data_IF_105547827296
#
_entry.id   IF_105547827296
#
_cell.length_a   1.000
_cell.length_b   1.000
_cell.length_c   1.000
_cell.angle_alpha   90.00
_cell.angle_beta   90.00
_cell.angle_gamma   90.00
#
_symmetry.space_group_name_H-M   'P 1'
#
loop_
_entity.id
_entity.type
_entity.pdbx_description
1 polymer ?
#
# COMPACT_ATOMS: atom_id res chain seq x y z
N UNK A 1 27.16 -17.87 11.98
CA UNK A 1 26.99 -16.79 12.21
C UNK A 1 25.31 -17.12 12.31
N UNK A 2 25.00 -16.77 12.94
CA UNK A 2 23.74 -16.63 13.77
C UNK A 2 22.65 -15.88 12.91
N UNK A 3 22.11 -16.44 12.29
CA UNK A 3 21.05 -15.34 11.50
C UNK A 3 19.75 -15.67 12.90
N UNK A 4 19.82 -15.85 13.55
CA UNK A 4 18.03 -16.09 13.81
C UNK A 4 17.77 -15.23 14.40
N UNK A 5 18.20 -14.13 14.89
CA UNK A 5 17.47 -13.29 15.54
C UNK A 5 16.63 -12.56 14.70
N UNK A 6 16.39 -12.70 13.13
CA UNK A 6 15.36 -12.52 12.62
C UNK A 6 14.21 -12.40 12.56
N UNK A 7 13.31 -11.04 12.85
CA UNK A 7 11.72 -11.53 13.24
C UNK A 7 10.89 -11.20 11.73
N UNK A 8 10.42 -11.97 11.66
CA UNK A 8 9.71 -11.85 10.24
C UNK A 8 7.85 -11.73 10.42
N UNK A 9 7.56 -10.74 9.82
CA UNK A 9 6.05 -10.44 10.12
C UNK A 9 5.22 -11.49 8.70
N UNK A 10 4.50 -11.85 8.75
CA UNK A 10 3.83 -13.25 8.19
C UNK A 10 2.17 -12.43 7.99
N UNK A 11 1.38 -12.95 7.15
CA UNK A 11 0.10 -12.45 6.98
C UNK A 11 -0.10 -11.11 6.69
N UNK A 12 1.22 -10.72 5.37
CA UNK A 12 0.98 -9.52 5.11
C UNK A 12 1.22 -9.23 3.74
N UNK A 13 0.29 -7.98 3.62
CA UNK A 13 0.03 -7.61 2.05
C UNK A 13 0.76 -6.67 1.43
N UNK A 14 1.27 -6.18 0.46
CA UNK A 14 1.44 -4.33 0.09
C UNK A 14 0.30 -4.70 -0.72
N UNK A 15 -0.22 -3.10 -0.50
CA UNK A 15 -1.52 -2.22 -1.51
C UNK A 15 -0.17 -1.28 -1.99
N UNK A 16 -0.44 -1.46 -3.46
CA UNK A 16 0.03 -0.23 -3.98
C UNK A 16 -1.45 0.17 -5.28
N UNK A 17 -1.05 2.32 -5.08
CA UNK A 17 -1.83 2.78 -5.38
C UNK A 17 -1.31 3.41 -6.88
N UNK A 18 -1.60 3.38 -7.60
CA UNK A 18 -1.26 4.71 -8.81
C UNK A 18 -2.50 5.68 -9.15
N UNK A 19 -1.73 6.73 -8.85
CA UNK A 19 -3.53 7.92 -8.68
C UNK A 19 -2.76 8.90 -9.02
N UNK A 20 -3.39 10.02 -9.47
CA UNK A 20 -3.31 11.28 -10.20
C UNK A 20 -2.63 12.29 -8.99
N UNK A 21 -1.60 12.94 -9.79
CA UNK A 21 -0.75 13.66 -8.53
C UNK A 21 -1.65 14.47 -8.15
N UNK A 22 -1.20 14.67 -6.48
CA UNK A 22 -1.99 15.38 -5.59
C UNK A 22 -2.79 14.27 -4.67
N UNK A 23 -2.75 13.38 -4.89
CA UNK A 23 -3.99 12.25 -4.05
C UNK A 23 -3.43 11.59 -3.30
N UNK A 24 -1.89 11.36 -2.94
CA UNK A 24 -1.40 10.52 -2.22
C UNK A 24 -1.73 11.11 -0.69
N UNK A 25 -1.99 12.10 -0.34
CA UNK A 25 -1.72 12.59 1.46
C UNK A 25 -3.25 11.75 1.64
N UNK A 26 -4.44 12.01 0.39
CA UNK A 26 -5.69 11.93 1.19
C UNK A 26 -5.73 10.20 1.44
N UNK A 27 -5.03 9.46 0.32
CA UNK A 27 -4.60 8.09 0.77
C UNK A 27 -3.13 7.69 2.28
N UNK A 28 -3.02 8.31 2.57
CA UNK A 28 -2.49 7.83 3.16
C UNK A 28 -3.12 8.39 4.89
N UNK A 29 -3.61 9.80 4.69
CA UNK A 29 -4.39 9.98 6.23
C UNK A 29 -5.69 8.90 5.91
N UNK A 30 -6.31 8.29 4.84
CA UNK A 30 -7.11 7.42 5.38
C UNK A 30 -6.53 6.04 5.94
N UNK A 31 -5.64 5.49 5.26
CA UNK A 31 -5.19 4.32 5.69
C UNK A 31 -4.81 4.40 7.04
N UNK A 32 -3.97 5.93 7.36
CA UNK A 32 -4.00 6.11 9.08
C UNK A 32 -4.97 5.85 9.93
N UNK A 33 -6.07 6.17 9.25
CA UNK A 33 -7.46 6.22 10.42
C UNK A 33 -7.41 5.48 9.91
N UNK A 34 -7.47 4.00 9.58
CA UNK A 34 -8.63 2.73 9.80
C UNK A 34 -7.93 1.99 9.92
N UNK A 35 -6.26 2.18 10.74
CA UNK A 35 -5.22 1.64 11.09
C UNK A 35 -4.02 1.16 10.65
N UNK A 36 -3.74 1.31 9.36
CA UNK A 36 -2.81 0.64 8.66
C UNK A 36 -1.48 1.64 9.13
N UNK A 37 -0.48 1.39 10.06
CA UNK A 37 0.19 2.22 10.12
C UNK A 37 1.43 2.34 9.79
N UNK A 38 2.20 1.44 9.17
CA UNK A 38 3.81 1.72 8.88
C UNK A 38 3.37 1.32 7.26
N UNK A 39 5.22 1.61 6.60
CA UNK A 39 5.31 0.94 5.19
C UNK A 39 4.63 1.96 4.75
N UNK A 40 4.13 2.95 4.79
CA UNK A 40 3.35 3.65 3.11
C UNK A 40 4.19 4.29 3.01
N UNK A 41 4.59 4.78 1.84
CA UNK A 41 5.86 5.60 1.18
C UNK A 41 4.80 5.71 -0.48
N UNK A 42 5.42 7.10 -0.58
CA UNK A 42 4.93 7.94 -1.91
C UNK A 42 5.91 8.40 -2.63
N UNK A 43 5.62 8.56 -3.62
CA UNK A 43 7.12 8.77 -4.97
C UNK A 43 6.21 9.12 -5.95
N UNK A 44 6.80 10.37 -6.96
CA UNK A 44 5.79 10.78 -8.11
C UNK A 44 6.44 9.54 -9.12
N UNK A 45 5.90 9.17 -9.99
CA UNK A 45 6.08 8.53 -11.17
C UNK A 45 5.55 9.01 -12.52
N UNK A 46 6.56 9.42 -13.87
CA UNK A 46 6.01 9.66 -15.35
C UNK A 46 6.59 8.22 -15.92
N UNK A 47 5.37 8.20 -16.85
CA UNK A 47 5.40 6.41 -17.66
C UNK A 47 5.31 6.62 -18.96
N UNK A 48 6.43 6.96 -19.09
CA UNK A 48 6.53 7.35 -20.58
C UNK A 48 6.08 5.71 -21.31
N UNK A 49 7.62 4.77 -20.68
CA UNK A 49 7.08 3.67 -21.64
C UNK A 49 5.90 2.79 -21.21
N UNK A 50 5.41 3.23 -19.98
CA UNK A 50 4.13 2.39 -19.78
C UNK A 50 3.01 2.96 -20.52
N UNK A 51 2.62 3.86 -21.17
CA UNK A 51 1.79 4.46 -22.04
C UNK A 51 0.62 2.99 -22.74
N UNK A 52 1.70 2.31 -23.32
CA UNK A 52 0.99 1.29 -23.91
C UNK A 52 -0.11 0.11 -22.92
N UNK A 53 0.99 0.28 -21.79
CA UNK A 53 0.71 -1.16 -21.12
C UNK A 53 -0.55 -0.98 -20.17
N UNK A 54 -0.37 0.66 -19.51
CA UNK A 54 -1.71 1.51 -19.42
C UNK A 54 -2.50 2.23 -19.84
N UNK A 55 -2.02 2.12 -21.20
CA UNK A 55 -3.98 2.02 -22.09
C UNK A 55 -4.66 0.64 -22.26
N UNK A 56 -4.29 0.00 -21.75
CA UNK A 56 -5.55 -1.08 -21.19
C UNK A 56 -6.23 -0.37 -20.25
N UNK A 57 -6.33 0.38 -19.35
CA UNK A 57 -6.65 -0.19 -18.37
C UNK A 57 -7.15 1.39 -18.23
N UNK A 58 -7.32 2.37 -19.51
CA UNK A 58 -7.57 3.65 -19.66
C UNK A 58 -7.56 4.39 -19.13
N UNK A 59 -6.18 4.52 -18.62
CA UNK A 59 -5.43 5.60 -18.29
C UNK A 59 -4.74 5.94 -18.96
N UNK A 60 -5.04 7.91 -18.48
CA UNK A 60 -3.98 8.74 -19.28
C UNK A 60 -2.48 8.61 -18.66
N UNK A 61 -1.67 8.34 -19.83
CA UNK A 61 -0.35 8.09 -19.19
C UNK A 61 0.62 9.28 -19.34
N UNK A 62 -0.23 10.21 -19.91
CA UNK A 62 0.99 11.75 -20.19
C UNK A 62 1.28 11.89 -18.35
N UNK A 63 0.08 12.58 -17.72
CA UNK A 63 0.14 13.14 -16.75
C UNK A 63 1.10 12.50 -15.44
N UNK A 64 1.31 13.19 -14.50
CA UNK A 64 2.04 12.58 -14.10
C UNK A 64 1.51 12.37 -12.86
N UNK A 65 2.20 11.04 -12.21
CA UNK A 65 1.13 10.28 -11.11
C UNK A 65 2.03 10.24 -9.81
N UNK A 66 1.28 9.05 -9.07
CA UNK A 66 2.05 9.17 -7.64
C UNK A 66 1.46 7.86 -7.17
N UNK A 67 2.70 7.03 -6.44
CA UNK A 67 2.73 5.57 -6.30
C UNK A 67 2.96 5.57 -4.69
N UNK A 68 1.65 5.45 -4.08
CA UNK A 68 1.87 4.82 -2.93
C UNK A 68 1.53 3.53 -2.37
N UNK A 69 2.66 3.42 -1.89
CA UNK A 69 2.36 1.58 -1.19
C UNK A 69 2.46 1.67 0.19
N UNK A 70 1.75 0.98 0.61
CA UNK A 70 0.61 0.64 2.17
C UNK A 70 1.14 -0.86 2.25
N UNK A 71 2.00 -1.21 3.56
CA UNK A 71 1.74 -2.34 3.98
C UNK A 71 0.87 -2.85 5.20
N UNK A 72 0.31 -3.73 4.98
CA UNK A 72 -0.86 -4.07 6.00
C UNK A 72 -0.72 -5.66 6.14
N UNK A 73 -1.58 -5.76 7.34
CA UNK A 73 -1.96 -7.20 7.45
C UNK A 73 -2.87 -7.66 6.76
N UNK A 74 -3.16 -8.96 6.58
CA UNK A 74 -4.26 -9.56 6.04
C UNK A 74 -5.25 -9.11 6.55
N UNK A 75 -5.58 -8.86 8.14
CA UNK A 75 -6.71 -9.12 8.36
C UNK A 75 -7.29 -7.54 8.29
N UNK A 76 -6.38 -6.74 7.78
CA UNK A 76 -6.96 -4.80 7.60
C UNK A 76 -7.27 -5.14 6.62
N UNK A 77 -6.35 -5.66 5.31
CA UNK A 77 -6.54 -5.98 4.05
C UNK A 77 -7.79 -5.19 3.57
N UNK A 78 -8.94 -5.37 3.51
CA UNK A 78 -10.36 -4.85 2.86
C UNK A 78 -10.56 -3.83 3.53
N UNK A 79 -10.54 -3.81 4.88
CA UNK A 79 -10.57 -2.59 5.35
C UNK A 79 -9.74 -1.29 5.20
N UNK A 80 -8.27 -1.49 4.60
CA UNK A 80 -7.94 -0.68 4.41
C UNK A 80 -8.28 -0.19 2.74
N UNK A 81 -8.08 -1.29 1.97
CA UNK A 81 -8.66 -0.69 0.53
C UNK A 81 -9.74 -0.06 0.01
N UNK A 82 -10.77 -0.26 1.11
CA UNK A 82 -12.38 0.28 0.88
C UNK A 82 -11.39 1.63 1.03
N UNK A 83 -10.94 1.74 2.38
CA UNK A 83 -10.88 3.15 3.00
C UNK A 83 -10.01 4.29 1.86
N UNK A 84 -8.60 3.42 1.45
CA UNK A 84 -7.93 4.00 -0.07
C UNK A 84 -8.77 4.50 -0.89
N UNK A 85 -9.48 3.30 -1.66
CA UNK A 85 -10.32 3.41 -2.95
C UNK A 85 -10.77 4.78 -2.80
N UNK A 86 -11.78 5.24 -1.88
CA UNK A 86 -12.86 6.00 -1.99
C UNK A 86 -11.95 7.19 -1.34
N UNK A 87 -11.21 7.32 -0.82
CA UNK A 87 -9.90 8.75 -0.64
C UNK A 87 -9.32 9.04 -1.87
N UNK A 88 -8.69 7.96 -2.32
CA UNK A 88 -8.14 8.10 -3.54
C UNK A 88 -9.17 8.27 -4.76
N UNK A 89 -10.52 8.32 -5.20
CA UNK A 89 -11.33 8.50 -6.14
C UNK A 89 -11.10 7.92 -6.96
N UNK A 90 -10.86 6.38 -6.75
CA UNK A 90 -10.16 5.35 -7.88
C UNK A 90 -11.34 4.55 -8.20
N UNK A 91 -12.94 5.27 -7.73
CA UNK A 91 -14.23 5.11 -8.50
C UNK A 91 -14.48 6.54 -9.24
N UNK A 92 -13.90 6.99 -9.65
CA UNK A 92 -13.56 8.45 -10.46
C UNK A 92 -12.92 7.92 -12.20
N UNK A 93 -13.45 8.10 -13.39
CA UNK A 93 -12.33 8.42 -14.11
C UNK A 93 -11.30 9.03 -13.69
N UNK A 94 -10.18 8.27 -14.50
CA UNK A 94 -8.85 9.14 -14.32
C UNK A 94 -7.91 8.99 -13.12
N UNK A 95 -9.30 8.61 -11.99
CA UNK A 95 -8.08 8.61 -10.56
C UNK A 95 -7.12 7.40 -10.32
N UNK A 96 -6.86 6.37 -11.33
CA UNK A 96 -5.66 5.97 -10.94
C UNK A 96 -7.07 4.17 -10.42
N UNK A 97 -6.05 3.46 -10.03
CA UNK A 97 -6.07 2.34 -9.69
C UNK A 97 -4.89 1.72 -8.63
N UNK A 98 -5.58 0.48 -8.08
CA UNK A 98 -4.51 0.16 -7.05
C UNK A 98 -4.51 -1.44 -7.25
N UNK A 99 -3.70 -2.07 -6.62
CA UNK A 99 -3.17 -3.60 -6.15
C UNK A 99 -2.88 -4.10 -5.08
N UNK A 100 -2.94 -5.46 -4.56
CA UNK A 100 -2.29 -5.92 -4.00
C UNK A 100 -1.24 -7.32 -4.30
N UNK A 101 -0.84 -6.99 -3.32
CA UNK A 101 0.62 -7.87 -3.75
C UNK A 101 0.94 -8.77 -2.52
N UNK A 102 -0.18 -10.64 -2.55
CA UNK A 102 0.34 -10.84 -1.01
C UNK A 102 2.16 -10.88 -0.87
N UNK A 103 2.48 -10.98 0.98
CA UNK A 103 4.02 -10.77 0.61
C UNK A 103 4.57 -12.27 1.77
N UNK A 104 5.85 -13.41 1.10
CA UNK A 104 5.40 -14.31 1.87
C UNK A 104 5.76 -14.31 3.19
N UNK A 105 6.68 -12.66 3.36
CA UNK A 105 7.38 -12.48 4.97
C UNK A 105 7.81 -11.19 4.73
N UNK A 106 7.74 -10.37 5.65
CA UNK A 106 8.46 -9.06 5.59
C UNK A 106 9.30 -9.28 7.17
N UNK A 107 11.06 -8.58 6.90
CA UNK A 107 11.71 -9.06 7.78
C UNK A 107 11.78 -7.42 8.49
N UNK A 108 11.60 -7.62 9.44
CA UNK A 108 11.84 -5.96 10.23
C UNK A 108 12.15 -5.78 12.02
N UNK A 109 12.82 -4.94 12.26
CA UNK A 109 12.99 -4.83 14.12
C UNK A 109 11.39 -4.77 14.42
N UNK A 110 11.17 -5.39 15.08
CA UNK A 110 9.52 -5.33 15.79
C UNK A 110 10.01 -5.12 17.54
N UNK A 111 9.12 -3.76 17.68
CA UNK A 111 9.65 -3.28 19.22
C UNK A 111 8.99 -4.65 20.18
N UNK A 112 9.47 -4.96 21.26
CA UNK A 112 9.09 -6.35 21.88
C UNK A 112 7.72 -5.98 22.51
N UNK A 113 6.64 -4.94 22.79
CA UNK A 113 5.59 -4.45 22.93
C UNK A 113 4.75 -4.87 22.16
N UNK A 114 4.89 -4.91 21.00
CA UNK A 114 3.84 -5.05 19.43
C UNK A 114 4.26 -6.17 19.70
N UNK A 115 5.36 -7.40 19.57
CA UNK A 115 5.72 -8.53 19.42
C UNK A 115 4.82 -9.40 20.55
N UNK A 116 4.34 -8.94 21.83
CA UNK A 116 3.56 -9.47 22.76
C UNK A 116 2.01 -9.62 22.43
N UNK A 117 1.70 -8.32 21.96
CA UNK A 117 0.77 -7.74 21.21
C UNK A 117 -0.31 -8.59 20.08
N UNK A 118 0.87 -8.79 19.46
CA UNK A 118 0.83 -9.72 18.15
C UNK A 118 0.30 -11.22 18.75
N UNK A 119 1.17 -11.79 19.92
CA UNK A 119 1.13 -13.34 20.06
C UNK A 119 -0.16 -13.29 21.03
N UNK A 120 -0.58 -11.93 21.36
CA UNK A 120 -1.80 -12.36 22.09
C UNK A 120 -3.39 -11.71 21.30
N UNK A 121 -2.66 -11.53 20.37
CA UNK A 121 -4.05 -11.34 19.37
C UNK A 121 -4.47 -12.44 18.12
N UNK A 122 -3.45 -13.54 18.59
CA UNK A 122 -3.64 -15.03 17.70
C UNK A 122 -4.50 -16.07 18.20
#
# INVERSE_FOLDING_TARGET
>A
MNNSNITYLTDVALITCVVKAGTSDAILKAARDVGAITGAISYHARGYGSRVRLGLLGIAVEAEKEVVSILVSSEQQDTVVNSIYRAGKLDHAGGGYLYVTPLDKVATYIPEDMMNNLQEGS
#
